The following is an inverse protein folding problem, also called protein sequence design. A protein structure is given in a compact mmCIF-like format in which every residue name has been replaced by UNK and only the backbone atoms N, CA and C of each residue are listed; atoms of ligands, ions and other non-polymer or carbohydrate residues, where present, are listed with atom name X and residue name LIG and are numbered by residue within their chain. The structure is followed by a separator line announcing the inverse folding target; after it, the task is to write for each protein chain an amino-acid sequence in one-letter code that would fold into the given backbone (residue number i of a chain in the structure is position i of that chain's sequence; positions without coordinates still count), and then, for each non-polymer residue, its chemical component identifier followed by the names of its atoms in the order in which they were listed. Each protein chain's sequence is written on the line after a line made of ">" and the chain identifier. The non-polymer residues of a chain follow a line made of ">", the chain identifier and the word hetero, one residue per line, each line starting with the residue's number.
data_IF_543924817346
#
_entry.id   IF_543924817346
#
_cell.length_a   1.000
_cell.length_b   1.000
_cell.length_c   1.000
_cell.angle_alpha   90.00
_cell.angle_beta   90.00
_cell.angle_gamma   90.00
#
_symmetry.space_group_name_H-M   'P 1'
#
loop_
_entity.id
_entity.type
_entity.pdbx_description
1 polymer ?
#
# COMPACT_ATOMS: atom_id res chain seq x y z
N UNK A 1 -9.53 2.34 -30.05
CA UNK A 1 -8.09 1.47 -30.55
C UNK A 1 -7.41 0.78 -29.73
N UNK A 2 -7.58 -0.26 -29.80
CA UNK A 2 -6.53 -1.03 -29.37
C UNK A 2 -4.96 -1.00 -29.93
N UNK A 3 -3.84 -1.83 -28.37
CA UNK A 3 -2.81 -1.41 -28.92
C UNK A 3 -1.88 -1.61 -30.44
N UNK A 4 -2.79 -3.14 -30.96
CA UNK A 4 -1.87 -3.86 -31.71
C UNK A 4 -2.73 -2.66 -33.24
N UNK A 5 -3.71 -2.12 -32.92
CA UNK A 5 -4.61 -1.51 -34.11
C UNK A 5 -3.98 -0.08 -34.26
N UNK A 6 -3.31 0.71 -33.27
CA UNK A 6 -2.66 1.79 -32.99
C UNK A 6 -1.15 2.07 -33.51
N UNK A 7 -0.63 0.70 -33.48
CA UNK A 7 1.00 0.77 -33.95
C UNK A 7 0.86 0.14 -35.33
N UNK A 8 0.03 -0.42 -36.00
CA UNK A 8 -0.15 -0.77 -37.40
C UNK A 8 -0.75 0.59 -38.28
N UNK A 9 -1.73 1.33 -37.40
CA UNK A 9 -1.88 2.75 -37.94
C UNK A 9 -1.17 3.70 -38.11
N UNK A 10 -0.38 3.99 -37.24
CA UNK A 10 0.87 5.08 -37.17
C UNK A 10 1.99 4.22 -38.63
N UNK A 11 2.10 3.05 -38.02
CA UNK A 11 2.71 2.92 -39.97
C UNK A 11 2.08 3.04 -41.08
N UNK A 12 0.59 2.83 -41.09
CA UNK A 12 0.11 3.17 -42.26
C UNK A 12 -0.07 4.52 -42.46
N UNK A 13 -0.14 5.83 -41.83
CA UNK A 13 -0.02 7.17 -41.71
C UNK A 13 1.05 7.73 -42.54
N UNK A 14 2.72 7.18 -41.72
CA UNK A 14 4.10 7.38 -41.97
C UNK A 14 3.89 6.72 -43.81
N UNK A 15 2.97 5.45 -43.91
CA UNK A 15 3.37 4.72 -45.38
C UNK A 15 2.49 6.25 -46.33
N UNK A 16 1.38 6.29 -46.01
CA UNK A 16 0.59 7.22 -46.77
C UNK A 16 1.22 8.50 -46.82
N UNK A 17 1.91 9.22 -45.92
CA UNK A 17 3.13 10.20 -46.06
C UNK A 17 4.60 10.20 -46.89
N UNK A 18 4.77 9.18 -47.22
CA UNK A 18 6.34 8.71 -48.38
C UNK A 18 7.10 9.15 -47.35
N UNK A 19 6.92 9.36 -45.80
CA UNK A 19 8.31 9.72 -45.28
C UNK A 19 9.16 8.22 -44.83
N UNK A 20 10.45 8.22 -45.16
CA UNK A 20 11.36 6.97 -44.64
C UNK A 20 11.28 6.34 -43.39
N UNK A 21 10.95 5.31 -42.55
CA UNK A 21 11.16 5.08 -41.17
C UNK A 21 12.04 5.74 -40.50
N UNK A 22 13.35 5.91 -41.33
CA UNK A 22 14.56 6.47 -40.34
C UNK A 22 14.43 8.13 -40.11
N UNK A 23 13.71 8.61 -41.21
CA UNK A 23 13.48 10.07 -41.30
C UNK A 23 12.22 10.95 -40.18
N UNK A 24 11.52 9.60 -40.13
CA UNK A 24 10.67 9.91 -38.74
C UNK A 24 10.99 9.34 -37.15
N UNK A 25 11.63 8.28 -36.98
CA UNK A 25 12.84 8.46 -36.09
C UNK A 25 13.51 9.37 -35.50
N UNK A 26 14.10 9.26 -36.66
CA UNK A 26 15.13 11.36 -35.81
C UNK A 26 14.17 12.38 -35.87
N UNK A 27 13.04 12.86 -36.50
CA UNK A 27 11.99 13.55 -35.96
C UNK A 27 11.32 13.64 -34.95
N UNK A 28 11.14 12.32 -34.31
CA UNK A 28 10.43 11.97 -33.32
C UNK A 28 11.36 11.62 -32.26
N UNK A 29 12.26 12.25 -32.44
CA UNK A 29 13.71 11.67 -30.97
C UNK A 29 13.79 10.95 -30.43
N UNK A 30 13.66 9.70 -31.83
CA UNK A 30 14.04 8.30 -31.08
C UNK A 30 14.42 7.20 -31.71
N UNK A 31 14.92 6.11 -31.37
CA UNK A 31 16.17 5.13 -32.42
C UNK A 31 15.07 4.48 -33.20
N UNK A 32 15.28 4.22 -34.65
CA UNK A 32 14.91 3.59 -35.56
C UNK A 32 14.23 2.19 -35.35
N UNK A 33 14.64 1.74 -34.39
CA UNK A 33 14.63 -0.02 -33.38
C UNK A 33 13.01 0.51 -32.62
N UNK A 34 13.30 1.58 -31.62
CA UNK A 34 11.95 1.89 -30.86
C UNK A 34 10.23 2.33 -32.17
N UNK A 35 10.99 3.17 -32.96
CA UNK A 35 9.50 2.79 -34.00
C UNK A 35 9.42 2.25 -34.99
N UNK A 36 10.51 0.79 -35.08
CA UNK A 36 9.88 -0.26 -35.66
C UNK A 36 9.33 -0.98 -34.81
N UNK A 37 9.35 -1.23 -33.72
CA UNK A 37 8.76 -2.21 -32.71
C UNK A 37 7.19 -1.63 -32.34
N UNK A 38 7.77 0.03 -32.46
CA UNK A 38 5.91 0.24 -31.97
C UNK A 38 5.24 -0.07 -33.50
N UNK A 39 5.60 0.71 -34.78
CA UNK A 39 4.96 -0.07 -35.52
C UNK A 39 4.73 -1.41 -36.01
N UNK A 40 5.31 -2.71 -35.52
CA UNK A 40 4.64 -3.52 -35.52
C UNK A 40 3.67 -4.00 -34.22
N UNK A 41 3.61 -3.31 -33.69
CA UNK A 41 3.15 -3.66 -32.08
C UNK A 41 3.56 -4.99 -31.15
N UNK A 42 5.03 -4.75 -30.92
CA UNK A 42 5.89 -5.00 -30.19
C UNK A 42 6.05 -4.69 -28.93
N UNK A 43 6.06 -3.18 -29.53
CA UNK A 43 5.77 -1.99 -28.04
C UNK A 43 5.19 -1.18 -28.18
N UNK A 44 4.36 -0.98 -27.24
CA UNK A 44 2.84 0.20 -27.07
C UNK A 44 3.84 1.85 -26.89
N UNK A 45 3.38 2.25 -27.64
CA UNK A 45 3.89 3.96 -27.53
C UNK A 45 2.97 4.56 -27.04
N UNK A 46 3.96 5.44 -25.72
CA UNK A 46 3.11 6.31 -24.72
C UNK A 46 2.35 7.42 -25.65
N UNK A 47 1.77 7.94 -25.61
CA UNK A 47 0.77 9.62 -26.05
C UNK A 47 1.81 10.29 -26.13
N UNK A 48 3.16 10.39 -25.82
CA UNK A 48 4.63 11.43 -25.91
C UNK A 48 4.95 10.96 -27.18
N UNK A 49 4.62 9.34 -27.10
CA UNK A 49 5.59 8.50 -28.70
C UNK A 49 4.51 9.06 -29.82
N UNK A 50 3.20 8.67 -29.28
CA UNK A 50 2.49 9.05 -30.51
C UNK A 50 2.62 10.08 -31.31
N UNK A 51 2.49 11.20 -29.98
CA UNK A 51 2.39 12.66 -31.03
C UNK A 51 3.47 13.42 -31.03
N UNK A 52 4.92 12.55 -30.92
CA UNK A 52 5.73 13.16 -31.66
C UNK A 52 5.60 12.29 -32.81
N UNK A 53 5.79 11.09 -33.02
CA UNK A 53 5.51 10.50 -34.55
C UNK A 53 4.81 10.97 -35.56
N UNK A 54 3.68 11.38 -34.57
CA UNK A 54 2.60 12.16 -36.06
C UNK A 54 3.20 13.61 -36.34
N UNK A 55 4.03 14.20 -35.39
CA UNK A 55 4.22 15.48 -35.62
C UNK A 55 5.58 15.41 -36.57
N UNK A 56 6.19 14.40 -36.90
CA UNK A 56 7.59 14.36 -37.27
C UNK A 56 6.73 13.43 -38.69
N UNK A 57 5.59 12.95 -38.67
CA UNK A 57 4.99 12.36 -40.25
C UNK A 57 3.92 13.66 -40.74
N UNK A 58 4.10 14.80 -39.93
CA UNK A 58 3.50 16.15 -40.36
C UNK A 58 1.62 15.79 -40.65
N UNK A 59 0.76 15.18 -40.06
CA UNK A 59 -0.50 15.03 -40.13
C UNK A 59 -1.12 16.51 -39.21
N UNK A 60 -2.72 17.00 -39.41
CA UNK A 60 -3.16 17.56 -38.71
C UNK A 60 -3.60 17.64 -37.57
N UNK A 61 -3.84 18.52 -36.93
CA UNK A 61 -3.82 18.33 -35.56
C UNK A 61 -5.04 18.04 -34.56
N UNK A 62 -6.50 17.71 -35.64
CA UNK A 62 -7.07 16.43 -34.73
C UNK A 62 -6.66 15.45 -35.40
N UNK A 63 -5.89 14.73 -36.16
CA UNK A 63 -5.58 13.43 -36.77
C UNK A 63 -4.62 13.40 -35.00
N UNK A 64 -3.24 14.42 -34.60
CA UNK A 64 -2.91 14.12 -33.84
C UNK A 64 -3.82 14.07 -32.05
N UNK A 65 -4.93 15.25 -31.97
CA UNK A 65 -5.63 14.85 -30.98
C UNK A 65 -5.93 13.67 -30.84
N UNK A 66 -6.66 12.88 -32.09
CA UNK A 66 -7.55 11.59 -31.80
C UNK A 66 -6.53 10.45 -31.40
N UNK A 67 -5.55 10.02 -32.40
CA UNK A 67 -4.38 9.32 -32.36
C UNK A 67 -4.07 9.11 -30.47
N UNK A 68 -3.22 10.67 -30.12
CA UNK A 68 -2.88 10.58 -28.88
C UNK A 68 -4.14 10.36 -27.90
N UNK A 69 -5.37 10.60 -27.80
CA UNK A 69 -6.20 10.07 -27.07
C UNK A 69 -6.73 8.86 -27.24
N UNK A 70 -6.43 8.09 -28.84
CA UNK A 70 -6.68 6.73 -28.44
C UNK A 70 -5.16 5.63 -27.53
N UNK A 71 -4.15 6.60 -28.07
CA UNK A 71 -3.35 6.21 -27.04
C UNK A 71 -3.17 5.96 -25.29
N UNK A 72 -3.33 7.17 -25.01
CA UNK A 72 -4.37 7.50 -23.47
C UNK A 72 -5.06 6.49 -23.04
N UNK A 73 -6.23 5.97 -23.75
CA UNK A 73 -7.22 5.18 -23.42
C UNK A 73 -6.43 3.94 -24.02
N UNK A 74 -5.48 3.67 -24.44
CA UNK A 74 -4.66 2.20 -24.15
C UNK A 74 -3.69 1.77 -23.35
N UNK A 75 -3.06 2.94 -22.58
CA UNK A 75 -2.16 3.11 -21.50
C UNK A 75 -2.31 2.57 -20.49
N UNK A 76 -3.91 2.60 -19.92
CA UNK A 76 -4.89 1.86 -18.67
C UNK A 76 -5.11 0.52 -19.26
N UNK A 77 -4.16 -0.51 -18.57
CA UNK A 77 -4.86 -2.32 -19.07
C UNK A 77 -5.51 -2.73 -18.03
N UNK A 78 -6.32 -3.15 -18.25
CA UNK A 78 -7.31 -3.71 -16.97
C UNK A 78 -7.55 -5.55 -17.43
N UNK A 79 -6.22 -6.21 -16.78
CA UNK A 79 -6.33 -7.21 -16.83
C UNK A 79 -7.35 -8.39 -15.93
N UNK A 80 -8.58 -9.10 -16.00
CA UNK A 80 -9.23 -9.85 -15.71
C UNK A 80 -8.40 -10.87 -14.63
N UNK A 81 -8.46 -10.80 -13.86
CA UNK A 81 -7.86 -11.86 -12.48
C UNK A 81 -8.49 -13.38 -12.93
N UNK A 82 -9.36 -13.38 -13.59
CA UNK A 82 -9.42 -14.81 -14.26
C UNK A 82 -8.84 -15.34 -14.96
N UNK A 83 -8.67 -14.56 -16.15
CA UNK A 83 -7.23 -14.71 -16.84
C UNK A 83 -5.59 -15.25 -16.51
N UNK A 84 -5.34 -14.28 -15.01
CA UNK A 84 -4.46 -14.12 -14.51
C UNK A 84 -4.19 -15.21 -13.61
N UNK A 85 -5.41 -15.81 -13.30
CA UNK A 85 -5.48 -16.96 -12.20
C UNK A 85 -5.30 -18.32 -13.35
N UNK A 86 -5.86 -18.47 -14.32
CA UNK A 86 -5.53 -19.61 -14.99
C UNK A 86 -4.18 -20.08 -15.92
N UNK A 87 -3.03 -18.87 -15.97
CA UNK A 87 -2.00 -18.97 -16.40
C UNK A 87 -0.97 -18.85 -14.85
N UNK A 88 -1.20 -18.96 -13.87
CA UNK A 88 -1.02 -19.41 -12.75
C UNK A 88 -1.21 -18.06 -11.68
N UNK A 89 -1.11 -18.68 -10.48
CA UNK A 89 -0.52 -17.53 -9.74
C UNK A 89 0.82 -17.24 -9.32
N UNK A 90 1.17 -18.40 -9.27
CA UNK A 90 3.07 -18.38 -9.12
C UNK A 90 3.22 -17.56 -9.88
N UNK A 91 3.06 -17.08 -11.82
CA UNK A 91 3.34 -16.10 -12.15
C UNK A 91 2.68 -15.27 -12.57
N UNK A 92 2.06 -14.72 -11.77
CA UNK A 92 1.82 -13.47 -11.54
C UNK A 92 2.72 -12.57 -10.52
N UNK A 93 2.86 -13.85 -9.41
CA UNK A 93 3.78 -13.18 -8.32
C UNK A 93 5.24 -12.91 -8.80
N UNK A 94 5.70 -13.75 -9.65
CA UNK A 94 7.05 -13.51 -10.62
C UNK A 94 6.72 -12.05 -11.23
N UNK A 95 5.81 -11.85 -12.10
CA UNK A 95 5.81 -10.64 -12.76
C UNK A 95 5.94 -9.22 -11.60
N UNK A 96 5.31 -9.78 -10.49
CA UNK A 96 5.11 -8.67 -9.66
C UNK A 96 6.63 -8.31 -8.88
N UNK A 97 7.20 -9.34 -8.35
CA UNK A 97 8.77 -8.91 -8.17
C UNK A 97 9.60 -9.08 -9.02
N UNK A 98 9.47 -9.21 -10.47
CA UNK A 98 10.29 -8.58 -11.33
C UNK A 98 10.31 -7.53 -11.63
N UNK A 99 9.11 -6.19 -11.58
CA UNK A 99 8.75 -5.14 -11.86
C UNK A 99 9.60 -4.51 -10.18
N UNK A 100 9.27 -4.87 -9.58
CA UNK A 100 10.18 -4.55 -8.06
C UNK A 100 11.64 -4.92 -7.79
N UNK A 101 11.83 -5.43 -8.38
CA UNK A 101 13.43 -6.08 -8.73
C UNK A 101 13.94 -4.53 -9.27
N UNK A 102 12.92 -3.97 -10.52
CA UNK A 102 13.46 -2.88 -11.53
C UNK A 102 13.47 -1.74 -10.83
N UNK A 103 12.56 -1.85 -10.03
CA UNK A 103 12.08 -0.49 -9.03
C UNK A 103 13.08 0.26 -8.15
N UNK A 104 13.22 1.69 -8.23
CA UNK A 104 13.79 2.39 -7.31
C UNK A 104 13.16 2.91 -6.12
N UNK A 105 12.06 3.25 -6.35
CA UNK A 105 11.07 3.90 -5.41
C UNK A 105 9.54 3.34 -5.73
N UNK A 106 8.97 2.05 -4.56
CA UNK A 106 7.49 1.72 -4.62
C UNK A 106 6.74 3.00 -3.08
N UNK A 107 5.67 3.73 -3.56
CA UNK A 107 4.56 3.99 -2.93
C UNK A 107 3.37 2.97 -2.84
N UNK A 108 3.19 2.57 -1.47
CA UNK A 108 1.88 2.06 -1.53
C UNK A 108 0.89 2.58 -0.31
N UNK A 109 -0.27 2.87 -1.21
CA UNK A 109 -1.63 2.86 -0.17
C UNK A 109 -2.21 1.80 -0.22
N UNK A 110 -2.46 2.00 1.22
CA UNK A 110 -3.29 0.52 1.98
C UNK A 110 -4.50 1.33 2.50
N UNK A 111 -5.94 1.23 2.02
CA UNK A 111 -6.80 1.56 3.16
C UNK A 111 -7.72 0.73 3.59
N UNK A 112 -7.30 -0.39 3.35
CA UNK A 112 -8.50 -2.00 3.71
C UNK A 112 -7.52 -2.51 4.18
N UNK A 113 -6.36 -3.49 3.87
CA UNK A 113 -5.61 -4.00 4.23
C UNK A 113 -3.40 -4.10 4.46
N UNK A 114 -3.55 -4.55 5.71
CA UNK A 114 -1.81 -4.74 5.94
C UNK A 114 -1.24 -5.05 4.40
N UNK A 115 -0.57 -4.13 3.91
CA UNK A 115 0.44 -4.07 2.56
C UNK A 115 1.18 -5.49 2.73
N UNK A 116 1.15 -6.09 1.56
CA UNK A 116 1.62 -7.46 1.59
C UNK A 116 2.94 -7.76 1.84
N UNK A 117 3.64 -6.28 2.15
CA UNK A 117 5.57 -6.70 2.23
C UNK A 117 5.36 -6.73 3.88
N UNK A 118 4.21 -6.39 4.28
CA UNK A 118 3.99 -5.83 5.60
C UNK A 118 3.93 -7.00 6.17
N UNK A 119 3.06 -7.87 5.69
CA UNK A 119 2.18 -9.09 6.27
C UNK A 119 3.11 -10.11 7.20
N UNK A 120 2.37 -10.60 7.89
CA UNK A 120 3.32 -12.15 8.91
C UNK A 120 2.33 -13.34 7.91
N UNK A 121 3.31 -14.11 8.22
CA UNK A 121 2.81 -15.98 7.90
C UNK A 121 1.24 -15.89 8.01
N UNK A 122 1.17 -15.42 8.86
CA UNK A 122 -0.41 -15.78 9.55
C UNK A 122 -2.04 -15.39 8.90
N UNK A 123 -0.97 -13.73 8.74
CA UNK A 123 -2.03 -12.75 8.14
C UNK A 123 -2.43 -12.67 6.36
N UNK A 124 -1.31 -13.52 5.97
CA UNK A 124 -1.02 -14.11 4.93
C UNK A 124 -2.06 -14.98 4.80
N UNK A 125 -2.06 -16.11 5.61
CA UNK A 125 -2.60 -17.17 5.17
C UNK A 125 -4.44 -16.80 5.48
N UNK A 126 -4.49 -16.00 6.48
CA UNK A 126 -5.74 -15.57 6.39
C UNK A 126 -6.77 -14.84 5.03
N UNK A 127 -5.20 -14.08 4.44
CA UNK A 127 -5.90 -13.40 3.47
C UNK A 127 -6.47 -14.43 2.28
N UNK A 128 -5.89 -15.12 2.50
CA UNK A 128 -5.16 -16.07 0.88
C UNK A 128 -6.73 -17.22 1.05
N UNK A 129 -7.08 -17.85 2.45
CA UNK A 129 -7.65 -18.08 2.83
C UNK A 129 -9.16 -18.45 2.04
N UNK A 130 -9.35 -16.84 1.56
CA UNK A 130 -11.06 -16.21 1.17
C UNK A 130 -10.65 -16.69 -0.45
N UNK A 131 -9.42 -17.11 -1.24
CA UNK A 131 -9.60 -17.48 -2.08
C UNK A 131 -9.85 -19.11 -2.95
N UNK A 132 -10.13 -19.75 -1.83
CA UNK A 132 -10.39 -21.12 -1.91
C UNK A 132 -9.30 -21.70 -2.76
N UNK A 133 -8.30 -22.00 -2.65
CA UNK A 133 -6.92 -22.99 -2.80
C UNK A 133 -7.31 -23.87 -1.96
N UNK A 134 -6.45 -24.71 -3.14
CA UNK A 134 -6.21 -26.01 -2.26
C UNK A 134 -4.86 -26.13 -1.22
N UNK A 135 -4.40 -26.70 -0.19
CA UNK A 135 -3.45 -26.37 0.75
C UNK A 135 -2.34 -26.77 0.05
N UNK A 136 -1.35 -27.21 -0.93
CA UNK A 136 -0.62 -27.07 -1.50
C UNK A 136 -0.84 -25.86 -2.69
N UNK A 137 -1.62 -24.96 -3.05
CA UNK A 137 -1.46 -23.84 -3.73
C UNK A 137 -1.59 -22.78 -2.80
N UNK A 138 -2.31 -22.90 -1.23
CA UNK A 138 -2.22 -21.95 -0.72
C UNK A 138 -0.51 -22.08 0.94
N UNK A 139 -0.29 -22.87 0.30
CA UNK A 139 1.48 -23.23 0.81
C UNK A 139 2.46 -22.39 0.04
N UNK A 140 2.14 -23.05 -1.21
CA UNK A 140 2.99 -22.26 -2.50
C UNK A 140 2.76 -20.86 -2.54
N UNK A 141 1.66 -20.19 -2.46
CA UNK A 141 1.02 -18.62 -2.76
C UNK A 141 2.09 -18.12 -1.34
N UNK A 142 2.06 -18.71 0.00
CA UNK A 142 2.58 -17.89 0.89
C UNK A 142 4.11 -17.97 1.06
N UNK A 143 4.52 -19.02 0.60
CA UNK A 143 6.25 -18.51 0.51
C UNK A 143 6.55 -17.64 -0.27
N UNK A 144 5.80 -17.80 -1.71
CA UNK A 144 6.45 -16.66 -2.44
C UNK A 144 5.83 -15.17 -2.50
N UNK A 145 4.81 -15.14 -1.67
CA UNK A 145 4.56 -13.90 -0.67
C UNK A 145 5.71 -13.56 0.52
N UNK A 146 6.35 -14.81 1.03
CA UNK A 146 7.26 -13.90 2.04
C UNK A 146 8.72 -14.35 1.37
N UNK A 147 8.99 -14.94 0.55
CA UNK A 147 9.92 -14.77 -0.89
C UNK A 147 10.20 -13.18 -1.54
N UNK A 148 9.13 -12.73 -1.52
CA UNK A 148 9.13 -11.02 -1.81
C UNK A 148 9.26 -10.00 -1.11
N UNK A 149 8.77 -10.82 0.15
CA UNK A 149 9.65 -9.37 1.15
C UNK A 149 10.82 -9.25 1.67
N UNK A 150 11.77 -10.24 1.02
CA UNK A 150 13.08 -9.99 0.71
C UNK A 150 13.66 -8.56 0.48
N UNK A 151 12.69 -7.89 -0.37
CA UNK A 151 12.90 -6.56 -0.93
C UNK A 151 13.25 -5.25 0.24
N UNK A 152 12.37 -5.85 1.33
CA UNK A 152 12.05 -5.14 2.48
C UNK A 152 13.93 -4.79 3.13
N UNK A 153 14.89 -5.38 2.51
CA UNK A 153 16.03 -5.08 3.08
C UNK A 153 17.01 -4.74 1.71
N UNK A 154 16.25 -4.66 0.80
CA UNK A 154 17.21 -3.82 -0.21
C UNK A 154 17.56 -2.43 0.26
N UNK A 155 18.33 -1.48 1.10
CA UNK A 155 18.56 -0.59 0.61
C UNK A 155 18.98 0.54 -0.12
N UNK A 156 19.15 -0.15 -1.36
CA UNK A 156 19.38 0.90 -2.54
C UNK A 156 17.92 1.35 -3.11
N UNK A 157 16.61 0.75 -2.52
CA UNK A 157 15.22 1.26 -3.03
C UNK A 157 14.82 1.61 -1.50
N UNK A 158 13.90 2.69 -1.98
CA UNK A 158 12.92 3.54 -1.05
C UNK A 158 11.58 3.44 -0.84
N UNK A 159 11.26 2.73 -0.08
CA UNK A 159 9.67 1.61 0.05
C UNK A 159 9.04 2.98 1.40
N UNK A 160 7.87 2.96 0.50
CA UNK A 160 7.05 3.99 1.52
C UNK A 160 5.57 3.74 1.22
N UNK A 161 5.04 3.67 2.31
CA UNK A 161 3.85 3.06 2.69
C UNK A 161 2.94 3.55 3.86
N UNK A 162 1.36 4.19 2.82
CA UNK A 162 0.32 4.82 3.86
C UNK A 162 -0.64 3.80 3.92
N UNK A 163 -0.71 3.43 5.27
CA UNK A 163 -1.98 2.91 5.43
C UNK A 163 -2.86 4.01 6.63
N UNK A 164 -4.21 3.23 6.23
CA UNK A 164 -5.21 4.42 7.31
C UNK A 164 -5.37 3.10 8.28
N UNK A 165 -5.50 3.92 9.50
CA UNK A 165 -6.03 3.49 11.41
C UNK A 165 -7.11 2.14 11.01
N UNK A 166 -7.98 2.23 10.23
CA UNK A 166 -8.60 1.02 9.88
C UNK A 166 -8.07 -0.35 9.87
N UNK A 167 -6.97 -0.63 8.81
CA UNK A 167 -6.29 -1.94 8.53
C UNK A 167 -5.74 -1.86 9.85
N UNK A 168 -5.33 -1.50 10.90
CA UNK A 168 -4.87 -2.27 11.87
C UNK A 168 -5.63 -2.77 13.21
N UNK A 169 -6.97 -2.33 12.89
CA UNK A 169 -8.28 -2.80 13.40
C UNK A 169 -9.20 -3.85 13.22
N UNK A 170 -8.82 -3.96 11.86
CA UNK A 170 -9.45 -5.18 10.91
C UNK A 170 -9.24 -6.06 11.67
N UNK A 171 -10.49 -7.32 11.81
CA UNK A 171 -10.15 -8.81 12.72
C UNK A 171 -10.05 -9.67 12.08
N UNK A 172 -8.99 -9.49 10.82
CA UNK A 172 -8.16 -10.32 9.91
C UNK A 172 -8.07 -11.83 10.53
N UNK A 173 -6.82 -11.81 11.61
CA UNK A 173 -6.53 -12.85 12.44
C UNK A 173 -7.10 -12.58 14.04
N UNK A 174 -7.15 -13.43 14.63
CA UNK A 174 -7.09 -13.70 16.38
C UNK A 174 -6.09 -12.55 16.97
N UNK A 175 -6.67 -12.11 18.06
CA UNK A 175 -5.95 -10.48 18.40
C UNK A 175 -4.27 -11.38 18.77
N UNK A 176 -3.93 -11.82 19.38
CA UNK A 176 -2.28 -12.21 19.23
C UNK A 176 -1.23 -12.92 18.42
N UNK A 177 -2.11 -12.92 16.85
CA UNK A 177 -1.93 -12.58 15.71
C UNK A 177 -1.71 -11.03 15.01
N UNK A 178 -2.85 -10.53 15.27
CA UNK A 178 -2.50 -8.68 15.17
C UNK A 178 -1.57 -8.67 15.90
N UNK A 179 -1.16 -9.00 17.15
CA UNK A 179 -0.13 -8.07 17.94
C UNK A 179 0.89 -8.51 17.13
N UNK A 180 1.14 -9.37 16.72
CA UNK A 180 2.97 -9.66 16.36
C UNK A 180 2.64 -9.31 14.70
N UNK A 181 1.64 -8.76 13.97
CA UNK A 181 1.40 -8.20 12.58
C UNK A 181 1.68 -6.81 13.32
N UNK A 182 0.88 -6.09 14.41
CA UNK A 182 1.76 -4.98 14.86
C UNK A 182 3.16 -5.01 15.00
N UNK A 183 3.61 -5.78 15.65
CA UNK A 183 5.51 -5.80 16.40
C UNK A 183 5.97 -5.65 15.04
N UNK A 184 5.68 -6.56 13.82
CA UNK A 184 6.76 -6.74 12.30
C UNK A 184 6.37 -5.09 11.74
N UNK A 185 4.98 -4.46 12.24
CA UNK A 185 5.26 -3.22 11.29
C UNK A 185 5.95 -2.11 12.08
N UNK A 186 6.25 -1.81 12.81
CA UNK A 186 6.95 -1.57 14.04
C UNK A 186 8.64 -1.55 13.67
N UNK A 187 8.83 -2.94 13.50
CA UNK A 187 10.23 -3.74 13.64
C UNK A 187 10.51 -3.15 12.27
N UNK A 188 9.60 -3.21 10.97
CA UNK A 188 10.38 -2.73 9.92
C UNK A 188 10.37 -1.23 9.67
N UNK A 189 9.60 -0.72 10.05
CA UNK A 189 9.72 1.08 10.30
C UNK A 189 11.10 1.66 10.96
N UNK A 190 11.96 0.90 11.50
CA UNK A 190 12.98 0.86 11.22
C UNK A 190 14.14 1.06 10.68
N UNK A 191 13.56 0.98 9.50
CA UNK A 191 14.60 0.43 8.09
C UNK A 191 14.66 1.66 7.71
N UNK A 192 16.01 1.80 7.24
CA UNK A 192 16.20 3.47 7.13
C UNK A 192 15.46 4.05 5.94
N UNK A 193 15.54 2.97 4.86
CA UNK A 193 15.16 3.65 3.53
C UNK A 193 13.45 2.96 3.19
N UNK A 194 12.73 2.65 4.80
CA UNK A 194 11.21 2.08 4.45
C UNK A 194 10.47 3.17 6.09
N UNK A 195 9.82 4.05 5.17
CA UNK A 195 8.94 4.90 5.62
C UNK A 195 7.56 4.39 5.19
N UNK A 196 6.78 4.10 7.16
CA UNK A 196 5.38 3.50 6.93
C UNK A 196 4.52 4.54 7.69
N UNK A 197 3.33 5.17 7.15
CA UNK A 197 2.52 6.17 8.15
C UNK A 197 1.74 5.48 7.90
N UNK A 198 0.86 6.04 9.24
CA UNK A 198 -0.82 5.85 9.38
C UNK A 198 -1.33 6.76 9.60
N UNK A 199 -2.18 7.16 8.38
CA UNK A 199 -3.46 7.83 8.72
C UNK A 199 -4.51 7.70 10.03
N UNK A 200 -4.85 8.77 10.80
CA UNK A 200 -5.44 7.80 11.91
C UNK A 200 -6.66 8.74 12.32
N UNK A 201 -7.56 7.89 12.93
CA UNK A 201 -8.98 8.26 12.89
C UNK A 201 -9.55 9.48 13.56
N UNK A 202 -8.68 9.70 14.16
CA UNK A 202 -8.72 11.23 14.90
C UNK A 202 -8.99 12.12 14.63
N UNK A 203 -7.72 12.15 13.35
CA UNK A 203 -7.93 13.68 12.48
C UNK A 203 -8.93 14.32 11.32
N UNK A 204 -9.18 14.90 10.84
CA UNK A 204 -10.26 15.29 10.27
C UNK A 204 -9.39 14.87 8.69
N UNK A 205 -9.99 14.44 8.19
CA UNK A 205 -9.56 13.71 6.52
C UNK A 205 -9.99 14.62 5.53
N UNK A 206 -8.88 15.31 4.30
CA UNK A 206 -9.64 16.40 3.38
C UNK A 206 -10.03 15.44 2.14
N UNK A 207 -9.52 14.04 2.33
CA UNK A 207 -9.81 13.06 1.13
C UNK A 207 -10.50 11.89 1.47
N UNK A 208 -10.81 10.93 0.24
CA UNK A 208 -11.33 9.54 0.36
C UNK A 208 -10.52 8.51 -0.01
N UNK A 209 -10.28 7.87 0.92
CA UNK A 209 -9.72 6.58 0.78
C UNK A 209 -10.18 5.68 0.51
N UNK A 210 -10.03 5.40 -1.36
CA UNK A 210 -10.94 5.07 -2.11
C UNK A 210 -10.82 3.42 -2.28
N UNK A 211 -9.60 3.08 -3.02
CA UNK A 211 -8.88 1.63 -3.41
C UNK A 211 -7.33 1.76 -3.00
N UNK A 212 -7.01 0.69 -2.88
CA UNK A 212 -5.63 0.27 -2.90
C UNK A 212 -4.77 0.61 -4.21
N UNK A 213 -3.43 1.64 -4.32
CA UNK A 213 -2.56 1.07 -5.20
C UNK A 213 -1.50 1.15 -5.43
N UNK A 214 -0.39 0.53 -5.94
CA UNK A 214 1.36 0.99 -6.01
C UNK A 214 1.50 1.94 -6.97
N UNK A 215 2.50 2.91 -6.65
CA UNK A 215 2.92 3.26 -7.80
C UNK A 215 4.49 2.71 -7.40
N UNK A 216 5.61 3.05 -8.94
CA UNK A 216 6.38 2.36 -9.03
C UNK A 216 7.10 3.48 -9.53
N UNK A 217 8.58 3.74 -9.25
CA UNK A 217 8.77 5.35 -9.96
C UNK A 217 8.34 5.85 -10.55
N UNK A 218 7.31 6.79 -9.93
CA UNK A 218 6.16 7.94 -10.58
C UNK A 218 6.15 7.52 -11.86
N UNK A 219 6.11 6.58 -12.96
CA UNK A 219 6.16 6.20 -14.20
C UNK A 219 4.69 5.18 -14.26
N UNK A 220 4.54 4.16 -13.34
CA UNK A 220 3.82 3.59 -13.10
C UNK A 220 2.89 2.69 -11.75
N UNK A 221 1.52 2.82 -12.21
CA UNK A 221 0.61 2.23 -10.83
C UNK A 221 -0.53 1.77 -11.56
N UNK A 222 -0.27 0.41 -10.23
CA UNK A 222 -0.97 -1.05 -9.91
C UNK A 222 -2.20 -0.26 -9.53
N UNK A 223 -3.47 -0.93 -9.51
CA UNK A 223 -4.45 -0.59 -8.51
C UNK A 223 -5.55 -2.07 -8.85
N UNK A 224 -5.58 -2.78 -7.82
CA UNK A 224 -6.06 -3.91 -7.60
C UNK A 224 -7.71 -3.54 -7.25
N UNK A 225 -8.63 -4.33 -8.49
CA UNK A 225 -10.17 -4.25 -7.93
C UNK A 225 -10.69 -5.61 -8.03
N UNK A 226 -11.76 -5.81 -7.31
CA UNK A 226 -12.62 -6.76 -7.24
C UNK A 226 -12.18 -7.85 -8.46
N UNK A 227 -12.34 -7.47 -9.39
CA UNK A 227 -12.66 -8.50 -10.81
C UNK A 227 -11.25 -8.38 -11.70
N UNK A 228 -10.43 -6.99 -11.17
CA UNK A 228 -8.94 -6.69 -12.46
C UNK A 228 -7.98 -6.26 -11.88
N UNK A 229 -6.51 -6.51 -11.99
CA UNK A 229 -5.76 -5.31 -11.73
C UNK A 229 -5.72 -4.52 -12.97
N UNK A 230 -5.34 -3.44 -12.28
CA UNK A 230 -5.53 -2.27 -13.57
C UNK A 230 -4.01 -1.89 -13.45
N UNK A 231 -3.65 -1.37 -14.45
CA UNK A 231 -1.82 -0.62 -14.84
C UNK A 231 -2.22 0.73 -15.52
N UNK A 232 -1.53 1.45 -15.00
CA UNK A 232 -1.87 3.07 -15.51
C UNK A 232 -0.48 3.27 -15.83
N UNK A 233 -0.45 3.88 -17.10
CA UNK A 233 1.26 4.64 -16.97
C UNK A 233 0.88 5.94 -17.85
N UNK A 234 -0.19 6.48 -18.27
CA UNK A 234 -0.07 7.62 -18.62
C UNK A 234 0.13 8.91 -17.85
N UNK A 235 1.57 9.53 -17.98
CA UNK A 235 2.08 10.50 -16.37
C UNK A 235 1.25 11.68 -15.87
N UNK A 236 0.00 11.59 -16.40
CA UNK A 236 -1.00 12.51 -16.11
C UNK A 236 -1.79 11.75 -15.19
N UNK A 237 -2.57 11.03 -15.30
CA UNK A 237 -2.75 9.91 -14.34
C UNK A 237 -2.34 9.37 -13.22
N UNK A 238 -0.85 8.40 -13.41
CA UNK A 238 0.08 8.67 -12.73
C UNK A 238 0.32 9.93 -11.59
N UNK A 239 0.27 11.32 -12.23
CA UNK A 239 0.09 12.47 -11.00
C UNK A 239 -0.88 12.23 -10.03
N UNK A 240 -2.33 12.21 -10.53
CA UNK A 240 -3.37 11.78 -9.65
C UNK A 240 -2.66 11.34 -8.17
N UNK A 241 -2.37 9.97 -8.79
CA UNK A 241 -1.98 9.10 -7.83
C UNK A 241 -0.74 9.48 -6.81
N UNK A 242 0.18 10.05 -7.25
CA UNK A 242 1.09 10.49 -6.19
C UNK A 242 0.89 11.62 -5.67
N UNK A 243 -0.11 12.61 -6.45
CA UNK A 243 -1.10 14.10 -5.25
C UNK A 243 -1.09 13.48 -4.34
N UNK A 244 -2.56 12.53 -4.70
CA UNK A 244 -3.29 11.91 -3.81
C UNK A 244 -2.24 11.15 -2.50
N UNK A 245 -1.44 10.29 -2.69
CA UNK A 245 -0.49 9.50 -1.58
C UNK A 245 0.22 10.40 -1.01
N UNK A 246 0.45 11.58 -1.50
CA UNK A 246 1.07 13.04 -0.87
C UNK A 246 -0.34 13.34 0.18
N UNK A 247 -1.17 13.70 -0.34
CA UNK A 247 -2.53 14.36 0.37
C UNK A 247 -2.53 13.53 1.77
N UNK A 248 -2.32 12.20 1.80
CA UNK A 248 -2.37 10.92 3.04
C UNK A 248 -1.38 11.02 3.64
N UNK A 249 -0.19 11.49 3.10
CA UNK A 249 1.33 11.18 3.27
C UNK A 249 1.49 12.25 4.39
N UNK A 250 0.62 13.14 4.41
CA UNK A 250 1.29 15.15 5.12
C UNK A 250 0.31 14.71 6.58
N UNK A 251 -0.64 14.50 6.68
CA UNK A 251 -2.01 14.37 7.25
C UNK A 251 -1.54 12.98 8.45
N UNK A 252 -0.48 11.87 8.19
CA UNK A 252 -0.05 10.61 8.57
C UNK A 252 0.75 10.82 9.49
N UNK A 253 0.91 10.18 10.68
CA UNK A 253 1.68 9.69 11.66
C UNK A 253 2.80 8.72 11.17
N UNK A 254 4.23 9.54 11.35
CA UNK A 254 5.46 8.53 11.26
C UNK A 254 6.41 8.39 12.53
N UNK A 255 7.40 7.92 12.19
CA UNK A 255 8.39 7.73 13.64
C UNK A 255 8.01 7.33 15.03
N UNK A 256 8.03 7.89 15.86
CA UNK A 256 7.59 7.35 17.13
C UNK A 256 6.51 7.63 17.45
N UNK A 257 5.40 8.38 16.71
CA UNK A 257 4.45 9.11 17.05
C UNK A 257 3.37 7.78 16.27
N UNK A 258 3.72 7.19 15.02
CA UNK A 258 3.06 6.21 14.16
C UNK A 258 3.17 4.92 15.06
N UNK A 259 4.92 4.73 15.93
CA UNK A 259 5.07 3.95 16.66
C UNK A 259 4.26 3.41 17.97
N UNK A 260 3.93 4.76 18.77
CA UNK A 260 3.25 5.26 19.77
C UNK A 260 1.80 4.74 19.73
N UNK A 261 1.43 5.01 18.71
CA UNK A 261 -0.11 4.65 18.03
C UNK A 261 0.11 3.28 17.96
N UNK A 262 1.07 2.48 17.50
CA UNK A 262 0.93 0.91 17.49
C UNK A 262 1.36 0.16 19.01
N UNK A 263 1.90 0.73 20.01
CA UNK A 263 2.28 0.29 21.36
C UNK A 263 1.51 0.79 22.17
N UNK A 264 1.02 1.79 22.34
CA UNK A 264 0.37 3.00 23.37
C UNK A 264 -0.99 1.98 24.11
N UNK A 265 -0.90 0.37 23.96
CA UNK A 265 -1.85 -0.12 24.96
C UNK A 265 -1.15 -1.83 24.72
N UNK A 266 -0.20 -1.99 24.43
CA UNK A 266 0.90 -2.94 24.47
C UNK A 266 1.26 -3.42 26.15
N UNK A 267 1.77 -1.94 26.75
CA UNK A 267 1.88 -2.01 28.12
C UNK A 267 1.14 -2.48 29.30
N UNK A 268 -0.04 -1.67 28.93
CA UNK A 268 -0.98 -1.88 29.80
C UNK A 268 -1.19 -3.36 29.94
N UNK A 269 -1.52 -4.28 28.47
CA UNK A 269 -1.44 -5.55 27.79
C UNK A 269 -0.56 -6.34 29.17
N UNK A 270 0.53 -6.09 28.76
CA UNK A 270 1.81 -6.75 29.59
C UNK A 270 1.99 -6.52 31.12
N UNK A 271 1.22 -5.52 31.72
CA UNK A 271 1.52 -5.30 32.66
C UNK A 271 -0.20 -6.04 33.64
N UNK A 272 -0.90 -6.08 32.71
CA UNK A 272 -1.84 -6.95 33.11
C UNK A 272 -2.29 -8.32 32.84
N UNK A 273 -1.05 -8.73 32.09
CA UNK A 273 -0.81 -10.26 31.85
C UNK A 273 0.36 -10.78 32.72
N UNK A 274 1.04 -9.67 33.30
CA UNK A 274 2.09 -9.92 34.60
C UNK A 274 1.71 -10.31 36.30
N UNK A 275 0.30 -9.79 36.48
CA UNK A 275 0.25 -9.53 37.61
C UNK A 275 -1.05 -10.17 37.69
N UNK A 276 -1.62 -10.68 35.90
CA UNK A 276 -2.70 -12.04 36.15
C UNK A 276 -2.55 -12.75 37.27
N UNK A 277 -1.98 -13.83 37.70
CA UNK A 277 -2.18 -15.04 38.47
C UNK A 277 -2.33 -14.56 39.67
N UNK A 278 -1.94 -13.21 40.21
CA UNK A 278 -1.68 -12.82 41.62
C UNK A 278 -3.31 -12.09 41.66
N UNK A 279 -3.67 -11.82 40.54
CA UNK A 279 -5.07 -11.34 41.02
C UNK A 279 -6.04 -11.97 42.03
N UNK A 280 -6.81 -11.44 43.59
CA UNK A 280 -7.42 -12.30 44.35
C UNK A 280 -8.97 -12.92 43.79
N UNK A 281 -9.15 -11.82 42.38
CA UNK A 281 -10.64 -12.32 42.05
C UNK A 281 -10.43 -13.18 40.51
N UNK A 282 -10.95 -14.76 40.76
CA UNK A 282 -10.89 -15.31 39.32
C UNK A 282 -11.11 -14.75 37.97
N UNK A 283 -12.36 -13.91 38.49
CA UNK A 283 -12.78 -13.22 37.03
C UNK A 283 -11.85 -12.11 36.24
N UNK A 284 -10.76 -11.77 37.57
CA UNK A 284 -9.40 -10.65 36.71
C UNK A 284 -8.98 -11.26 36.49
N UNK A 285 -8.37 -12.69 36.76
CA UNK A 285 -7.22 -13.75 36.11
C UNK A 285 -7.74 -13.71 34.32
N UNK A 286 -8.86 -13.87 34.11
CA UNK A 286 -9.35 -13.92 32.92
C UNK A 286 -9.26 -13.39 31.88
N UNK A 287 -8.16 -13.57 30.99
CA UNK A 287 -7.60 -13.36 29.98
C UNK A 287 -8.50 -12.73 28.45
N UNK A 288 -9.53 -13.38 28.48
CA UNK A 288 -10.63 -12.52 27.92
C UNK A 288 -11.40 -11.26 28.49
N UNK A 289 -11.42 -11.07 29.87
CA UNK A 289 -11.51 -10.07 30.08
C UNK A 289 -10.69 -9.10 30.40
N UNK A 290 -9.03 -9.32 30.65
CA UNK A 290 -7.74 -8.87 30.59
C UNK A 290 -7.86 -8.05 29.38
N UNK A 291 -8.40 -8.80 28.46
CA UNK A 291 -8.19 -8.44 26.77
C UNK A 291 -9.01 -7.31 26.26
N UNK A 292 -10.51 -6.90 26.79
CA UNK A 292 -11.47 -6.28 26.93
C UNK A 292 -10.98 -4.79 28.15
N UNK A 293 -10.39 -5.27 28.61
CA UNK A 293 -10.05 -3.88 29.61
C UNK A 293 -8.95 -3.28 28.99
N UNK A 294 -8.26 -3.68 28.57
CA UNK A 294 -6.49 -3.48 27.07
C UNK A 294 -7.97 -2.83 26.24
N UNK A 295 -8.69 -3.45 25.50
CA UNK A 295 -9.29 -2.54 24.59
C UNK A 295 -9.83 -1.37 24.89
N UNK A 296 -10.66 -1.13 25.98
CA UNK A 296 -11.65 -0.45 26.67
C UNK A 296 -10.45 0.98 26.47
N UNK A 297 -9.43 0.35 27.58
CA UNK A 297 -8.47 1.42 27.83
C UNK A 297 -8.25 2.30 26.59
N UNK A 298 -7.96 1.58 25.39
CA UNK A 298 -7.22 2.04 23.90
C UNK A 298 -7.94 2.84 23.71
N UNK A 299 -9.53 2.71 23.52
CA UNK A 299 -10.36 3.43 23.31
C UNK A 299 -11.01 4.79 23.93
N UNK A 300 -10.70 4.65 25.60
CA UNK A 300 -10.51 5.80 26.29
C UNK A 300 -9.40 6.83 26.04
N UNK A 301 -8.22 6.42 26.13
CA UNK A 301 -6.68 7.01 25.62
C UNK A 301 -6.92 7.51 24.35
N UNK A 302 -6.96 7.21 23.39
CA UNK A 302 -7.60 7.89 22.10
C UNK A 302 -8.31 8.94 22.04
N UNK A 303 -9.67 8.43 23.15
CA UNK A 303 -10.28 9.99 23.49
C UNK A 303 -9.79 11.34 24.24
N UNK A 304 -8.77 11.24 24.20
CA UNK A 304 -7.67 11.99 25.39
C UNK A 304 -8.44 11.62 27.13
N UNK A 305 -8.89 10.67 27.32
CA UNK A 305 -9.26 10.43 28.71
C UNK A 305 -8.44 9.35 29.32
N UNK A 306 -8.01 9.57 30.06
CA UNK A 306 -6.81 8.86 31.34
C UNK A 306 -8.06 7.31 31.86
N UNK A 307 -6.85 6.42 31.60
CA UNK A 307 -7.27 4.89 32.31
C UNK A 307 -6.58 5.09 33.70
N UNK A 308 -7.39 4.46 34.53
CA UNK A 308 -7.14 3.57 35.62
C UNK A 308 -8.03 2.51 35.94
N UNK A 309 -7.11 1.85 36.65
CA UNK A 309 -7.65 0.12 36.89
C UNK A 309 -7.32 -0.03 37.78
N UNK A 310 -8.16 -0.71 38.88
CA UNK A 310 -7.46 -1.51 40.47
C UNK A 310 -8.15 -2.96 40.78
N UNK A 311 -6.84 -3.42 41.51
CA UNK A 311 -7.06 -4.77 41.19
C UNK A 311 -6.43 -5.63 42.79
N UNK A 312 -7.16 -5.84 43.41
CA UNK A 312 -6.66 -6.69 44.87
C UNK A 312 -5.76 -7.73 44.65
N UNK A 313 -4.68 -7.77 44.90
CA UNK A 313 -3.98 -9.13 44.79
C UNK A 313 -4.23 -10.46 46.48
N UNK A 314 -3.95 -11.49 46.30
CA UNK A 314 -3.80 -12.28 46.63
C UNK A 314 -3.03 -12.06 48.46
N UNK A 315 -2.61 -11.35 48.57
CA UNK A 315 -1.72 -10.79 50.00
C UNK A 315 -2.90 -8.99 49.61
N UNK A 316 -2.65 -8.68 51.13
CA UNK A 316 -3.10 -7.56 51.49
C UNK A 316 -2.26 -6.01 50.67
N UNK A 317 -2.68 -6.38 49.32
CA UNK A 317 -2.08 -5.60 48.32
C UNK A 317 -3.03 -5.09 47.21
N UNK A 318 -2.56 -4.11 46.76
CA UNK A 318 -3.78 -3.73 45.60
C UNK A 318 -2.63 -3.01 44.85
N UNK A 319 -3.32 -3.51 43.49
CA UNK A 319 -2.39 -3.06 42.01
C UNK A 319 -3.07 -1.46 41.77
N UNK A 320 -2.84 -0.89 41.19
CA UNK A 320 -3.38 0.82 40.45
C UNK A 320 -2.10 0.06 39.11
N UNK A 321 -3.21 0.45 38.01
CA UNK A 321 -2.16 0.67 36.98
C UNK A 321 -2.88 1.81 36.17
N UNK A 322 -2.66 3.47 36.14
CA UNK A 322 -3.15 4.12 35.15
C UNK A 322 -2.08 4.92 34.27
N UNK A 323 -3.02 5.01 33.11
CA UNK A 323 -2.41 5.73 31.90
C UNK A 323 -2.75 6.74 31.36
N UNK A 324 -2.14 8.20 31.90
CA UNK A 324 -2.25 9.35 31.60
C UNK A 324 -2.00 9.78 30.41
N UNK A 325 -2.91 10.24 29.35
CA UNK A 325 -2.74 10.75 28.47
C UNK A 325 -2.34 11.92 28.49
N UNK A 326 -0.68 12.25 27.66
CA UNK A 326 0.16 13.39 27.82
C UNK A 326 -0.85 14.28 26.70
N UNK A 327 -2.15 14.38 25.91
CA UNK A 327 -2.84 15.27 25.48
C UNK A 327 -2.57 16.55 25.81
N UNK A 328 -2.84 17.96 25.37
CA UNK A 328 -3.11 19.06 26.24
C UNK A 328 -4.15 18.80 26.95
N UNK A 329 -4.36 18.93 28.08
CA UNK A 329 -5.80 19.04 28.80
C UNK A 329 -6.99 19.95 28.35
N UNK A 330 -7.99 18.79 27.74
CA UNK A 330 -8.48 19.88 27.10
C UNK A 330 -9.17 21.02 27.93
N UNK A 331 -9.48 20.87 29.02
CA UNK A 331 -9.30 21.91 29.87
C UNK A 331 -8.54 23.30 30.31
N UNK A 332 -7.04 23.38 29.64
CA UNK A 332 -6.10 23.93 30.24
C UNK A 332 -4.72 23.46 29.14
N UNK A 333 -5.08 24.36 27.41
CA UNK A 333 -4.58 23.64 27.01
C UNK A 333 -2.86 23.77 26.65
N UNK A 334 -2.82 25.17 27.91
CA UNK A 334 -1.31 25.48 28.04
C UNK A 334 -0.55 25.32 28.48
N UNK A 335 -1.02 23.67 29.35
CA UNK A 335 0.20 23.20 29.98
C UNK A 335 0.63 21.92 29.34
N UNK A 336 2.01 22.25 28.88
CA UNK A 336 2.80 21.22 28.61
C UNK A 336 3.25 19.97 29.14
N UNK A 337 2.88 19.03 28.33
CA UNK A 337 3.37 17.48 29.09
C UNK A 337 4.47 17.28 29.98
N UNK A 338 4.56 16.47 31.17
CA UNK A 338 5.79 16.56 31.74
C UNK A 338 6.81 15.54 31.38
N UNK A 339 6.53 15.27 30.25
CA UNK A 339 7.09 14.21 29.80
C UNK A 339 8.09 14.48 28.46
N UNK A 340 7.72 15.76 27.95
CA UNK A 340 8.00 16.58 26.35
C UNK A 340 9.26 17.03 27.03
#
# INVERSE_FOLDING_TARGET
>A
MNRAQLGAALRALRMASGKEAKVVARGALMSPSKLSKIENANLAPSAADVERILTAIGVSDEVKAEYTEAARASATEATAWRLLKRIGVHKGQQAAMALEYQMSTLRLFQPALVPGLLQTPEYIRAVLKRHNLSEDALTRTINGRLERQAVLYDSAKSLRFVITEPVLRWKIVPPQMMAAQLDRIVSVSRLPHVDIRVVPLALQQNDIANHAFVIRDDHMVTIETVHAEVVVTDPRDVGLYVDKFDGFTVVALSGDRMRGLLEDTAWLGERLAEYAPRFAAEKDRDTTRLARLVSSAAEQLRSGTDVSYGFYLERPSYLSLVVVTCSPNRAVADVACPVA
#
